data_IF_209735900096
#
_entry.id   IF_209735900096
#
_cell.length_a   1.000
_cell.length_b   1.000
_cell.length_c   1.000
_cell.angle_alpha   90.00
_cell.angle_beta   90.00
_cell.angle_gamma   90.00
#
_symmetry.space_group_name_H-M   'P 1'
#
loop_
_entity.id
_entity.type
_entity.pdbx_description
1 polymer ?
#
# COMPACT_ATOMS: atom_id res chain seq x y z
N UNK A 1 31.27 18.52 -5.54
CA UNK A 1 30.12 19.21 -5.05
C UNK A 1 28.82 19.31 -6.00
N UNK A 2 28.12 19.72 -6.08
CA UNK A 2 26.70 18.95 -6.96
C UNK A 2 26.53 20.82 -7.37
N UNK A 3 26.50 20.72 -8.47
CA UNK A 3 26.36 22.27 -8.68
C UNK A 3 24.70 22.09 -9.30
N UNK A 4 23.81 23.70 -9.86
CA UNK A 4 22.80 23.97 -10.12
C UNK A 4 22.60 23.13 -11.33
N UNK A 5 23.85 23.38 -12.15
CA UNK A 5 23.74 22.61 -13.20
C UNK A 5 23.44 20.95 -13.74
N UNK A 6 24.08 20.50 -12.45
CA UNK A 6 24.13 18.87 -12.01
C UNK A 6 22.93 18.45 -11.47
N UNK A 7 22.10 19.53 -10.81
CA UNK A 7 20.57 19.39 -10.19
C UNK A 7 20.04 19.13 -11.67
N UNK A 8 19.84 20.09 -12.33
CA UNK A 8 19.30 20.31 -13.56
C UNK A 8 19.12 18.62 -14.62
N UNK A 9 20.47 18.55 -14.49
CA UNK A 9 21.16 17.30 -15.50
C UNK A 9 19.82 15.92 -15.06
N UNK A 10 20.12 16.08 -13.53
CA UNK A 10 19.88 14.54 -12.76
C UNK A 10 17.77 15.01 -13.16
N UNK A 11 17.70 15.84 -12.89
CA UNK A 11 15.83 16.22 -13.19
C UNK A 11 15.33 15.82 -14.18
N UNK A 12 16.09 16.45 -15.68
CA UNK A 12 15.68 15.98 -17.14
C UNK A 12 15.73 14.68 -17.18
N UNK A 13 17.07 13.83 -16.69
CA UNK A 13 17.77 12.69 -16.73
C UNK A 13 16.34 11.67 -16.26
N UNK A 14 15.69 12.08 -15.20
CA UNK A 14 15.05 11.18 -14.03
C UNK A 14 13.91 11.18 -14.41
N UNK A 15 13.08 12.27 -15.00
CA UNK A 15 11.90 12.70 -15.07
C UNK A 15 11.66 13.07 -16.58
N UNK A 16 12.66 13.24 -17.15
CA UNK A 16 11.79 14.00 -18.80
C UNK A 16 11.36 15.57 -18.70
N UNK A 17 11.66 16.46 -17.47
CA UNK A 17 10.70 18.00 -17.29
C UNK A 17 12.07 18.18 -16.67
N UNK A 18 11.82 19.86 -17.23
CA UNK A 18 12.68 20.71 -16.53
C UNK A 18 12.93 21.14 -14.82
N UNK A 19 14.08 21.03 -14.09
CA UNK A 19 14.08 21.33 -12.70
C UNK A 19 13.33 22.70 -12.64
N UNK A 20 12.01 22.57 -11.86
CA UNK A 20 11.36 23.06 -10.69
C UNK A 20 11.93 23.83 -9.55
N UNK A 21 11.41 25.06 -8.82
CA UNK A 21 12.05 25.37 -7.54
C UNK A 21 10.97 24.81 -6.94
N UNK A 22 10.09 24.19 -6.86
CA UNK A 22 9.24 23.14 -5.79
C UNK A 22 9.93 22.17 -5.77
N UNK A 23 10.60 21.62 -6.48
CA UNK A 23 11.30 20.34 -6.42
C UNK A 23 12.43 20.38 -5.46
N UNK A 24 12.90 21.52 -5.22
CA UNK A 24 13.93 21.72 -4.35
C UNK A 24 13.49 21.49 -2.75
N UNK A 25 11.76 22.14 -2.87
CA UNK A 25 11.13 21.96 -1.20
C UNK A 25 11.16 20.79 -0.89
N UNK A 26 11.29 20.54 0.56
CA UNK A 26 11.41 19.00 1.41
C UNK A 26 9.73 18.63 0.85
N UNK A 27 9.64 17.51 0.75
CA UNK A 27 8.52 16.63 1.09
C UNK A 27 7.76 17.14 2.29
N UNK A 28 6.42 16.72 2.14
CA UNK A 28 5.59 16.90 3.08
C UNK A 28 5.86 15.39 4.03
N UNK A 29 6.36 15.56 5.50
CA UNK A 29 6.68 14.87 6.16
C UNK A 29 5.20 13.49 6.42
N UNK A 30 4.30 13.81 5.99
CA UNK A 30 3.33 12.37 5.51
C UNK A 30 3.53 11.47 4.23
N UNK A 31 4.39 12.38 3.71
CA UNK A 31 4.18 11.66 2.13
C UNK A 31 5.59 11.06 2.10
N UNK A 32 6.90 11.31 3.15
CA UNK A 32 7.74 11.00 3.44
C UNK A 32 7.77 9.39 4.32
N UNK A 33 7.07 9.89 4.99
CA UNK A 33 6.55 8.57 5.87
C UNK A 33 5.88 7.61 5.04
N UNK A 34 5.19 7.91 4.09
CA UNK A 34 4.44 6.67 3.53
C UNK A 34 5.36 6.34 2.69
N UNK A 35 6.02 6.69 1.86
CA UNK A 35 7.17 6.56 0.82
C UNK A 35 7.88 5.74 1.40
N UNK A 36 8.59 5.71 2.57
CA UNK A 36 9.29 4.85 3.87
C UNK A 36 8.70 3.62 3.83
N UNK A 37 7.58 3.57 4.30
CA UNK A 37 6.43 2.60 4.41
C UNK A 37 6.41 1.43 3.59
N UNK A 38 6.40 2.22 2.22
CA UNK A 38 5.77 1.89 0.83
C UNK A 38 7.43 1.08 0.41
N UNK A 39 9.15 1.23 0.97
CA UNK A 39 9.66 0.74 0.65
C UNK A 39 9.88 -0.15 1.43
N UNK A 40 9.31 -0.42 2.58
CA UNK A 40 9.50 -1.57 3.56
C UNK A 40 8.06 -2.84 2.90
N UNK A 41 7.20 -2.67 2.64
CA UNK A 41 6.55 -3.56 2.05
C UNK A 41 6.61 -4.14 0.52
N UNK A 42 7.20 -3.20 -0.47
CA UNK A 42 7.97 -3.78 -1.26
C UNK A 42 9.15 -4.44 -1.17
N UNK A 43 9.84 -3.74 0.00
CA UNK A 43 10.80 -5.27 0.47
C UNK A 43 10.46 -6.63 0.91
N UNK A 44 9.59 -5.80 1.94
CA UNK A 44 8.90 -7.81 2.55
C UNK A 44 7.75 -8.57 1.40
N UNK A 45 7.62 -7.67 0.61
CA UNK A 45 6.47 -8.63 -0.19
C UNK A 45 7.21 -10.13 -1.38
N UNK A 46 8.66 -10.18 -1.24
CA UNK A 46 9.18 -11.07 -1.78
C UNK A 46 9.87 -12.08 -1.32
N UNK A 47 9.64 -11.90 0.17
CA UNK A 47 10.00 -12.23 1.56
C UNK A 47 9.00 -13.25 1.79
N UNK A 48 8.30 -14.65 1.64
CA UNK A 48 7.12 -14.91 2.77
C UNK A 48 7.21 -14.87 3.94
N UNK A 49 8.79 -14.98 4.66
CA UNK A 49 8.83 -15.51 5.76
C UNK A 49 9.12 -13.68 6.73
N UNK A 50 9.44 -13.04 5.76
CA UNK A 50 8.65 -11.44 6.54
C UNK A 50 7.48 -11.05 6.13
N UNK A 51 6.43 -11.84 6.53
CA UNK A 51 5.01 -11.73 6.26
C UNK A 51 4.48 -10.49 7.67
N UNK A 52 5.14 -10.71 8.54
CA UNK A 52 4.91 -9.95 9.87
C UNK A 52 5.26 -8.12 9.58
N UNK A 53 6.49 -8.53 8.81
CA UNK A 53 6.93 -6.86 8.60
C UNK A 53 6.53 -6.38 7.64
N UNK A 54 5.82 -7.12 6.22
CA UNK A 54 4.77 -6.59 5.89
C UNK A 54 3.48 -5.99 6.17
N UNK A 55 3.11 -7.13 7.20
CA UNK A 55 1.51 -7.17 7.99
C UNK A 55 1.77 -5.63 8.62
N UNK A 56 2.96 -5.52 9.51
CA UNK A 56 3.02 -4.09 10.20
C UNK A 56 3.30 -3.12 9.44
N UNK A 57 3.83 -2.80 8.07
CA UNK A 57 4.16 -1.34 7.58
C UNK A 57 2.66 -1.28 6.04
N UNK A 58 1.63 -2.19 6.38
CA UNK A 58 0.75 -1.95 5.54
C UNK A 58 -0.46 -1.02 6.87
N UNK A 59 -0.39 -2.02 8.36
CA UNK A 59 -1.16 -1.31 9.40
C UNK A 59 -0.83 0.03 9.41
N UNK A 60 0.78 0.49 9.63
CA UNK A 60 1.11 1.83 10.63
C UNK A 60 0.47 2.52 8.99
N UNK A 61 0.94 2.35 7.73
CA UNK A 61 0.14 2.69 6.44
C UNK A 61 -1.37 3.14 6.21
N UNK A 62 -2.19 2.36 7.00
CA UNK A 62 -3.74 2.39 7.40
C UNK A 62 -3.51 3.47 8.24
N UNK A 63 -2.97 4.10 9.40
CA UNK A 63 -2.79 4.80 10.37
C UNK A 63 -2.54 6.09 9.58
N UNK A 64 -2.22 6.85 8.97
CA UNK A 64 -2.21 7.85 7.86
C UNK A 64 -3.20 8.84 7.45
N UNK A 65 -3.57 9.87 7.85
CA UNK A 65 -4.86 10.56 7.33
C UNK A 65 -5.47 10.08 5.81
N UNK A 66 -4.55 10.07 4.79
CA UNK A 66 -4.60 10.12 3.57
C UNK A 66 -3.76 8.77 3.10
N UNK A 67 -4.96 7.74 2.71
CA UNK A 67 -4.12 6.03 2.34
C UNK A 67 -5.02 5.58 1.36
N UNK A 68 -3.91 4.61 0.64
CA UNK A 68 -4.48 4.12 -0.93
C UNK A 68 -5.80 2.91 -0.36
N UNK A 69 -6.50 3.35 -0.70
CA UNK A 69 -7.55 1.98 -0.50
C UNK A 69 -7.53 0.60 -0.29
N UNK A 70 -6.56 0.72 -1.85
CA UNK A 70 -5.99 -0.98 -2.00
C UNK A 70 -5.20 -1.42 -0.49
N UNK A 71 -4.85 -0.52 0.29
CA UNK A 71 -3.83 -1.19 1.31
C UNK A 71 -4.78 -2.22 2.57
N UNK A 72 -6.42 -1.37 2.56
CA UNK A 72 -6.90 -3.31 3.50
C UNK A 72 -7.44 -4.53 2.56
N UNK A 73 -7.11 -4.21 0.97
CA UNK A 73 -7.26 -5.94 0.14
C UNK A 73 -5.72 -6.44 0.91
N UNK A 74 -4.44 -6.15 0.50
CA UNK A 74 -3.49 -6.23 0.94
C UNK A 74 -3.21 -6.55 2.87
N UNK A 75 -3.73 -6.16 3.38
CA UNK A 75 -4.24 -6.09 5.20
C UNK A 75 -4.65 -7.60 5.55
N UNK A 76 -5.60 -7.80 4.28
CA UNK A 76 -6.33 -8.83 4.11
C UNK A 76 -5.73 -10.04 3.85
N UNK A 77 -5.46 -10.07 2.48
CA UNK A 77 -4.33 -11.68 2.61
C UNK A 77 -3.28 -11.92 3.26
N UNK A 78 -2.60 -10.65 3.79
CA UNK A 78 -1.49 -10.85 4.75
C UNK A 78 -2.04 -11.53 6.21
N UNK A 79 -3.71 -11.22 6.40
CA UNK A 79 -3.99 -11.94 7.48
C UNK A 79 -4.20 -13.37 7.29
N UNK A 80 -5.03 -13.71 6.14
CA UNK A 80 -5.47 -14.83 5.76
C UNK A 80 -4.06 -15.95 5.60
N UNK A 81 -2.75 -15.35 4.67
CA UNK A 81 -2.28 -16.18 5.04
C UNK A 81 -1.01 -16.22 6.42
N UNK A 82 -1.34 -15.84 7.43
CA UNK A 82 -0.91 -16.09 8.48
C UNK A 82 -1.89 -16.70 9.45
N UNK A 83 -2.94 -17.30 8.55
CA UNK A 83 -3.61 -17.91 9.14
C UNK A 83 -5.35 -17.42 10.27
N UNK A 84 -4.97 -15.92 10.55
CA UNK A 84 -5.92 -15.19 10.70
C UNK A 84 -6.95 -15.10 9.67
N UNK A 85 -7.67 -15.96 9.62
CA UNK A 85 -8.95 -15.94 8.46
C UNK A 85 -9.95 -15.20 8.67
N UNK A 86 -10.26 -15.11 10.12
CA UNK A 86 -11.42 -14.00 10.25
C UNK A 86 -11.74 -12.64 9.78
N UNK A 87 -10.18 -12.33 10.88
CA UNK A 87 -10.18 -10.90 10.13
C UNK A 87 -9.37 -10.24 9.12
N UNK A 88 -8.86 -11.38 8.67
CA UNK A 88 -8.93 -11.34 6.78
C UNK A 88 -9.86 -11.10 6.24
N UNK A 89 -11.62 -11.80 6.52
CA UNK A 89 -12.54 -12.00 5.92
C UNK A 89 -12.71 -10.10 6.08
N UNK A 90 -12.66 -10.10 6.87
CA UNK A 90 -13.54 -8.60 7.84
C UNK A 90 -13.08 -7.38 7.08
N UNK A 91 -11.54 -7.83 6.52
CA UNK A 91 -11.00 -6.90 5.70
C UNK A 91 -11.50 -6.72 4.76
N UNK A 92 -11.58 -8.16 4.06
CA UNK A 92 -12.11 -8.27 2.59
C UNK A 92 -13.62 -7.45 2.60
N UNK A 93 -13.86 -7.99 3.26
CA UNK A 93 -15.41 -7.16 3.44
C UNK A 93 -15.58 -5.51 3.46
N UNK A 94 -14.58 -5.16 4.22
CA UNK A 94 -14.25 -3.04 4.09
C UNK A 94 -13.81 -2.89 2.94
N UNK A 95 -13.26 -3.95 2.12
CA UNK A 95 -12.70 -3.23 1.04
C UNK A 95 -13.65 -3.88 0.07
N UNK A 96 -14.36 -4.60 -0.28
CA UNK A 96 -15.38 -4.51 -1.02
C UNK A 96 -16.52 -3.36 -1.34
N UNK A 97 -16.71 -3.15 0.26
CA UNK A 97 -17.50 -1.94 0.41
C UNK A 97 -17.16 -0.21 -0.27
N UNK A 98 -15.90 -0.01 0.18
CA UNK A 98 -15.21 1.13 -0.72
C UNK A 98 -15.16 0.73 -1.89
N UNK A 99 -15.25 -0.36 -3.08
CA UNK A 99 -14.81 -1.09 -3.94
C UNK A 99 -16.28 -0.75 -4.90
N UNK A 100 -17.12 -0.94 -4.30
CA UNK A 100 -18.93 -1.27 -4.76
C UNK A 100 -19.02 0.35 -5.13
N UNK A 101 -18.55 1.27 -4.35
CA UNK A 101 -19.07 2.80 -5.04
C UNK A 101 -18.93 2.91 -6.50
N UNK A 102 -17.44 2.06 -6.90
CA UNK A 102 -16.69 2.49 -8.32
C UNK A 102 -17.30 0.74 -9.44
N UNK A 103 -17.35 -0.25 -8.87
CA UNK A 103 -17.28 -1.27 -9.50
C UNK A 103 -18.03 -2.17 -8.65
N UNK A 104 -19.04 -2.51 -8.53
CA UNK A 104 -19.73 -3.52 -7.87
C UNK A 104 -19.46 -5.20 -8.09
N UNK A 105 -19.32 -5.39 -9.46
CA UNK A 105 -18.74 -6.66 -9.84
C UNK A 105 -17.02 -7.02 -9.35
N UNK A 106 -16.42 -6.25 -9.29
CA UNK A 106 -15.48 -5.86 -8.47
C UNK A 106 -15.52 -6.02 -6.80
N UNK A 107 -16.29 -5.50 -6.58
CA UNK A 107 -16.81 -5.83 -4.87
C UNK A 107 -17.80 -7.29 -4.49
N UNK A 108 -18.44 -8.09 -5.57
CA UNK A 108 -19.11 -9.08 -5.67
C UNK A 108 -17.54 -10.69 -5.42
N UNK A 109 -16.74 -10.29 -6.39
CA UNK A 109 -15.60 -10.87 -6.40
C UNK A 109 -15.01 -11.25 -4.62
N UNK A 110 -14.42 -10.22 -4.72
CA UNK A 110 -13.79 -9.44 -3.21
C UNK A 110 -14.51 -10.05 -1.56
N UNK A 111 -16.11 -10.26 -2.03
CA UNK A 111 -17.11 -10.78 -1.04
C UNK A 111 -16.73 -12.10 -1.28
N UNK A 112 -17.05 -12.64 -2.50
CA UNK A 112 -16.28 -14.08 -2.25
C UNK A 112 -15.27 -14.72 -1.34
N UNK A 113 -14.33 -14.04 -1.95
CA UNK A 113 -13.05 -14.11 -1.19
C UNK A 113 -13.13 -13.96 0.23
N UNK A 114 -13.63 -13.09 0.94
CA UNK A 114 -14.11 -13.07 2.35
C UNK A 114 -14.32 -14.29 2.90
N UNK A 115 -15.82 -15.22 2.59
CA UNK A 115 -16.53 -16.27 2.21
C UNK A 115 -15.23 -17.27 2.32
N UNK A 116 -14.78 -17.30 1.09
CA UNK A 116 -13.77 -18.22 1.10
C UNK A 116 -12.59 -18.50 2.28
N UNK A 117 -12.09 -17.11 2.58
CA UNK A 117 -11.05 -17.16 4.11
C UNK A 117 -11.95 -17.73 5.07
N UNK A 118 -13.18 -17.27 5.53
CA UNK A 118 -14.20 -17.94 6.67
C UNK A 118 -14.16 -19.49 6.43
N UNK A 119 -14.68 -20.32 5.55
CA UNK A 119 -14.76 -21.53 5.47
C UNK A 119 -13.59 -22.03 5.47
N UNK A 120 -12.37 -21.30 5.71
CA UNK A 120 -11.07 -22.19 6.04
C UNK A 120 -10.97 -22.46 7.38
N UNK A 121 -11.78 -22.41 8.52
CA UNK A 121 -12.04 -22.78 9.85
C UNK A 121 -12.67 -24.16 10.27
N UNK A 122 -13.33 -24.52 8.98
CA UNK A 122 -14.15 -25.20 8.79
C UNK A 122 -13.54 -26.82 8.38
#
# INVERSE_FOLDING_TARGET
>A
MLTGADAELLVAGATGAHLDPSMLRPADPLDVVLRILNNVRAWAAARPERSDVALWAVELSLLLPSHPARLRYERAQLLVGRGDFLGGAVELEAYAEVLGAVDEGAADRVRGEAHAARAMLN
#
